data_IF_539897656454
#
_entry.id   IF_539897656454
#
_cell.length_a   1.000
_cell.length_b   1.000
_cell.length_c   1.000
_cell.angle_alpha   90.00
_cell.angle_beta   90.00
_cell.angle_gamma   90.00
#
_symmetry.space_group_name_H-M   'P 1'
#
loop_
_entity.id
_entity.type
_entity.pdbx_description
1 polymer ?
#
# COMPACT_ATOMS: atom_id res chain seq x y z
N UNK A 1 12.92 9.35 -11.39
CA UNK A 1 12.99 8.59 -13.18
C UNK A 1 14.51 8.88 -13.59
N UNK A 2 15.16 7.44 -14.13
CA UNK A 2 16.67 7.73 -14.35
C UNK A 2 16.25 8.48 -15.61
N UNK A 3 17.32 9.21 -15.62
CA UNK A 3 18.43 9.71 -16.65
C UNK A 3 18.26 9.82 -18.28
N UNK A 4 18.59 8.32 -18.13
CA UNK A 4 18.15 7.23 -19.40
C UNK A 4 16.94 7.82 -20.17
N UNK A 5 16.00 7.46 -18.94
CA UNK A 5 14.72 7.58 -19.92
C UNK A 5 14.40 8.33 -20.03
N UNK A 6 14.72 9.72 -19.44
CA UNK A 6 14.30 11.16 -19.82
C UNK A 6 14.82 11.77 -21.09
N UNK A 7 16.11 10.91 -21.47
CA UNK A 7 17.08 11.26 -22.34
C UNK A 7 15.79 10.48 -23.68
N UNK A 8 15.87 9.56 -23.45
CA UNK A 8 14.87 8.47 -24.27
C UNK A 8 13.58 9.41 -25.27
N UNK A 9 12.57 9.50 -23.77
CA UNK A 9 11.61 10.40 -24.02
C UNK A 9 11.77 11.52 -24.59
N UNK A 10 13.01 12.26 -24.59
CA UNK A 10 12.98 13.66 -25.15
C UNK A 10 13.14 13.58 -26.58
N UNK A 11 14.32 12.69 -26.86
CA UNK A 11 14.53 11.96 -28.43
C UNK A 11 13.22 11.70 -29.05
N UNK A 12 12.49 10.86 -28.51
CA UNK A 12 11.03 10.60 -28.81
C UNK A 12 10.33 11.65 -29.71
N UNK A 13 10.15 12.48 -28.83
CA UNK A 13 9.32 14.13 -28.98
C UNK A 13 10.15 14.97 -29.63
N UNK A 14 11.74 14.87 -29.85
CA UNK A 14 12.33 15.57 -30.80
C UNK A 14 11.87 14.82 -32.75
N UNK A 15 11.92 13.59 -32.83
CA UNK A 15 11.82 12.41 -33.48
C UNK A 15 9.92 13.00 -34.05
N UNK A 16 9.21 12.58 -33.18
CA UNK A 16 7.83 13.18 -33.98
C UNK A 16 7.67 14.87 -34.29
N UNK A 17 8.52 15.90 -33.46
CA UNK A 17 8.47 17.12 -33.81
C UNK A 17 9.43 17.16 -35.84
N UNK A 18 10.26 16.21 -35.29
CA UNK A 18 10.94 16.55 -36.60
C UNK A 18 10.44 16.08 -38.19
N UNK A 19 9.37 15.13 -37.71
CA UNK A 19 8.46 13.88 -38.45
C UNK A 19 7.12 15.39 -39.15
N UNK A 20 6.90 15.90 -38.20
CA UNK A 20 5.96 17.03 -38.23
C UNK A 20 6.39 17.97 -39.33
N UNK A 21 7.66 18.69 -38.91
CA UNK A 21 8.45 19.73 -39.71
C UNK A 21 8.33 18.75 -41.14
N UNK A 22 9.05 17.59 -41.18
CA UNK A 22 9.42 17.26 -42.75
C UNK A 22 7.97 17.07 -43.95
N UNK A 23 7.04 16.94 -43.38
CA UNK A 23 6.18 16.81 -43.70
C UNK A 23 4.80 17.90 -43.96
N UNK A 24 5.68 19.12 -42.75
CA UNK A 24 4.87 20.31 -43.30
C UNK A 24 5.34 21.13 -44.62
N UNK A 25 6.56 20.90 -44.70
CA UNK A 25 7.26 21.93 -45.81
C UNK A 25 7.04 21.00 -47.59
N UNK A 26 7.00 19.24 -47.65
CA UNK A 26 6.67 18.92 -48.45
C UNK A 26 5.05 18.51 -48.82
N UNK A 27 4.65 19.49 -49.63
CA UNK A 27 3.36 19.26 -50.29
C UNK A 27 1.93 20.13 -50.15
N UNK A 28 2.11 21.53 -50.65
CA UNK A 28 0.69 22.21 -50.59
C UNK A 28 0.09 21.04 -51.39
N UNK A 29 -0.28 20.72 -51.75
CA UNK A 29 -0.34 19.57 -53.41
C UNK A 29 -1.32 18.46 -52.73
N UNK A 30 -0.12 17.47 -52.04
CA UNK A 30 -1.01 16.50 -51.49
C UNK A 30 -1.12 15.98 -50.19
N UNK A 31 -0.67 17.28 -49.23
CA UNK A 31 -1.56 17.06 -47.92
C UNK A 31 -3.05 17.41 -48.33
N UNK A 32 -3.83 16.51 -48.38
CA UNK A 32 -5.50 16.49 -48.00
C UNK A 32 -6.10 17.01 -46.63
N UNK A 33 -6.43 17.88 -46.57
CA UNK A 33 -6.99 18.24 -45.64
C UNK A 33 -6.99 17.61 -44.25
N UNK A 34 -7.89 16.21 -44.84
CA UNK A 34 -8.36 15.03 -43.69
C UNK A 34 -7.19 14.74 -43.05
N UNK A 35 -5.94 14.39 -43.66
CA UNK A 35 -4.62 13.60 -43.23
C UNK A 35 -4.01 14.81 -42.39
N UNK A 36 -4.45 15.98 -42.27
CA UNK A 36 -3.67 17.22 -41.22
C UNK A 36 -4.90 16.90 -40.00
N UNK A 37 -5.66 17.15 -40.24
CA UNK A 37 -7.36 16.50 -39.10
C UNK A 37 -6.35 15.38 -37.76
N UNK A 38 -6.32 14.37 -39.07
CA UNK A 38 -6.18 13.08 -38.51
C UNK A 38 -4.88 13.19 -37.60
N UNK A 39 -3.95 13.68 -38.15
CA UNK A 39 -2.60 13.93 -37.45
C UNK A 39 -2.79 14.86 -35.91
N UNK A 40 -3.47 15.94 -36.16
CA UNK A 40 -3.94 16.64 -35.04
C UNK A 40 -4.73 15.88 -34.19
N UNK A 41 -5.43 15.13 -34.24
CA UNK A 41 -6.26 14.49 -33.35
C UNK A 41 -5.63 13.15 -32.84
N UNK A 42 -5.13 12.72 -33.82
CA UNK A 42 -4.19 11.87 -33.12
C UNK A 42 -2.63 12.22 -32.29
N UNK A 43 -2.85 13.28 -32.19
CA UNK A 43 -1.69 13.83 -31.17
C UNK A 43 -2.02 14.79 -29.89
N UNK A 44 -3.37 15.01 -30.22
CA UNK A 44 -4.23 15.09 -29.27
C UNK A 44 -4.50 14.17 -28.17
N UNK A 45 -5.15 13.20 -28.57
CA UNK A 45 -5.09 12.06 -28.40
C UNK A 45 -4.56 11.13 -27.10
N UNK A 46 -2.73 11.45 -28.20
CA UNK A 46 -1.27 10.77 -27.44
C UNK A 46 -1.56 11.46 -26.10
N UNK A 47 -1.34 13.29 -25.99
CA UNK A 47 -1.45 14.41 -24.90
C UNK A 47 -2.60 13.29 -24.41
N UNK A 48 -3.76 13.35 -24.22
CA UNK A 48 -4.58 13.15 -23.35
C UNK A 48 -4.09 12.09 -22.41
N UNK A 49 -3.70 10.18 -23.27
CA UNK A 49 -3.82 9.42 -22.78
C UNK A 49 -2.43 9.83 -22.18
N UNK A 50 -1.22 10.44 -22.56
CA UNK A 50 -0.37 10.74 -21.34
C UNK A 50 -0.52 11.36 -20.23
N UNK A 51 -1.16 11.98 -20.01
CA UNK A 51 -2.01 12.71 -19.08
C UNK A 51 -2.59 11.70 -17.98
N UNK A 52 -3.61 11.11 -18.46
CA UNK A 52 -4.52 10.46 -17.96
C UNK A 52 -3.47 9.11 -17.12
N UNK A 53 -2.23 8.49 -18.01
CA UNK A 53 -0.98 7.77 -17.47
C UNK A 53 -0.35 8.42 -16.38
N UNK A 54 0.07 9.58 -16.23
CA UNK A 54 0.98 10.24 -15.28
C UNK A 54 -0.13 10.70 -14.23
N UNK A 55 -1.36 11.10 -14.31
CA UNK A 55 -2.25 10.94 -13.17
C UNK A 55 -2.21 9.56 -12.35
N UNK A 56 -2.82 7.84 -13.52
CA UNK A 56 -3.37 6.79 -12.97
C UNK A 56 -1.47 6.79 -12.22
N UNK A 57 -0.23 6.83 -12.50
CA UNK A 57 0.63 6.62 -11.87
C UNK A 57 1.27 7.55 -10.26
N UNK A 58 0.51 8.55 -9.92
CA UNK A 58 0.51 8.98 -8.89
C UNK A 58 -0.27 8.40 -7.98
N UNK A 59 -1.64 8.31 -8.41
CA UNK A 59 -2.46 7.17 -7.78
C UNK A 59 -2.14 5.88 -7.28
N UNK A 60 -1.80 5.01 -7.64
CA UNK A 60 -0.81 4.02 -7.47
C UNK A 60 0.03 4.35 -6.35
N UNK A 61 0.84 5.15 -6.59
CA UNK A 61 1.88 5.46 -5.91
C UNK A 61 1.23 5.99 -3.94
N UNK A 62 -0.19 6.90 -4.00
CA UNK A 62 -0.45 7.11 -2.89
C UNK A 62 -0.99 5.99 -2.24
N UNK A 63 -1.62 4.99 -3.29
CA UNK A 63 -2.46 3.78 -2.52
C UNK A 63 -1.77 2.98 -2.02
N UNK A 64 -0.27 2.76 -2.84
CA UNK A 64 0.95 1.83 -2.73
C UNK A 64 1.68 2.69 -0.81
N UNK A 65 1.31 3.49 -0.88
CA UNK A 65 2.06 4.44 0.90
C UNK A 65 0.91 3.99 1.49
N UNK A 66 -0.39 4.43 1.33
CA UNK A 66 -1.36 3.61 2.68
C UNK A 66 -1.74 2.57 2.11
N UNK A 67 -1.05 1.35 1.74
CA UNK A 67 -1.42 0.01 1.80
C UNK A 67 -0.44 -0.29 2.75
N UNK A 68 1.05 0.68 2.62
CA UNK A 68 1.94 0.08 3.43
C UNK A 68 1.84 0.77 5.24
N UNK A 69 1.05 1.97 4.59
CA UNK A 69 0.76 2.42 6.32
C UNK A 69 -0.19 1.35 7.39
N UNK A 70 -1.35 0.82 6.31
CA UNK A 70 -1.91 0.20 6.54
C UNK A 70 -1.33 -1.71 7.37
N UNK A 71 -0.11 -2.29 6.54
CA UNK A 71 0.34 -3.06 6.89
C UNK A 71 0.94 -2.70 8.22
N UNK A 72 1.88 -2.15 8.66
CA UNK A 72 2.26 -1.53 9.87
C UNK A 72 1.13 -1.48 10.78
N UNK A 73 0.47 -0.30 11.38
CA UNK A 73 -0.89 -0.96 11.76
C UNK A 73 -1.30 -2.29 12.25
N UNK A 74 -1.60 -3.25 11.08
CA UNK A 74 -2.11 -3.77 11.23
C UNK A 74 -0.54 -5.51 11.74
N UNK A 75 0.20 -5.10 12.05
CA UNK A 75 1.57 -6.02 12.48
C UNK A 75 1.43 -5.48 13.98
N UNK A 76 0.87 -3.93 14.01
CA UNK A 76 1.13 -3.32 15.55
C UNK A 76 -0.38 -3.80 16.59
N UNK A 77 -1.32 -4.35 15.99
CA UNK A 77 -2.12 -4.58 16.49
C UNK A 77 -2.01 -6.35 16.49
N UNK A 78 -1.49 -7.04 15.80
CA UNK A 78 -1.79 -8.16 16.18
C UNK A 78 -0.66 -8.17 17.02
N UNK A 79 0.41 -7.30 17.19
CA UNK A 79 1.47 -7.66 17.83
C UNK A 79 0.91 -6.97 19.94
N UNK A 80 -0.11 -6.74 20.29
CA UNK A 80 -1.16 -6.20 20.99
C UNK A 80 -1.82 -7.12 21.88
N UNK A 81 -2.42 -7.41 20.34
CA UNK A 81 -3.36 -8.88 20.42
C UNK A 81 -2.92 -10.11 21.06
N UNK A 82 -1.62 -10.37 20.45
CA UNK A 82 -0.57 -11.62 20.96
C UNK A 82 0.10 -11.32 22.60
N UNK A 83 0.54 -9.76 22.79
CA UNK A 83 0.83 -9.39 24.37
C UNK A 83 -0.72 -9.76 25.21
N UNK A 84 -1.68 -9.20 24.96
CA UNK A 84 -2.62 -10.09 25.59
C UNK A 84 -3.31 -10.88 25.87
N UNK A 85 -3.39 -11.97 24.89
CA UNK A 85 -3.62 -13.06 25.05
C UNK A 85 -2.40 -13.75 26.38
N UNK A 86 -1.36 -13.20 26.10
CA UNK A 86 -0.18 -14.19 27.03
C UNK A 86 -0.59 -13.56 28.65
N UNK A 87 -1.25 -12.38 28.81
CA UNK A 87 -1.34 -11.42 29.90
C UNK A 87 -2.78 -12.34 30.40
N UNK A 88 -3.76 -12.54 29.35
CA UNK A 88 -4.90 -13.26 30.32
C UNK A 88 -4.74 -14.72 30.39
N UNK A 89 -3.66 -15.31 29.49
CA UNK A 89 -3.25 -16.85 29.97
C UNK A 89 -2.52 -16.72 31.49
N UNK A 90 -1.60 -15.70 31.61
CA UNK A 90 -0.85 -15.96 32.63
C UNK A 90 -1.38 -15.28 33.87
N UNK A 91 -2.64 -14.85 34.12
CA UNK A 91 -3.59 -14.58 34.94
C UNK A 91 -4.36 -15.29 35.09
N UNK A 92 -4.85 -16.39 34.10
CA UNK A 92 -6.01 -17.54 34.26
C UNK A 92 -5.20 -18.63 34.81
N UNK A 93 -3.70 -18.56 34.79
CA UNK A 93 -3.10 -19.81 34.77
C UNK A 93 -2.14 -20.19 35.61
N UNK A 94 -1.99 -21.28 36.08
CA UNK A 94 -0.67 -21.47 37.43
C UNK A 94 0.93 -21.11 36.44
N UNK A 95 1.84 -20.49 36.96
CA UNK A 95 2.97 -20.40 36.56
C UNK A 95 3.67 -21.07 36.45
N UNK A 96 3.57 -22.41 37.08
CA UNK A 96 4.22 -23.53 37.41
C UNK A 96 4.36 -24.88 36.95
N UNK A 97 2.68 -24.89 36.26
CA UNK A 97 2.11 -26.15 36.22
C UNK A 97 0.95 -25.81 35.06
N UNK A 98 0.52 -24.68 34.50
CA UNK A 98 -0.29 -24.13 33.52
C UNK A 98 -1.52 -24.95 33.79
N UNK A 99 -1.92 -24.72 34.78
CA UNK A 99 -3.13 -25.15 35.00
C UNK A 99 -4.15 -24.18 35.57
N UNK A 100 -5.58 -24.44 35.01
CA UNK A 100 -6.34 -22.84 34.65
C UNK A 100 -6.45 -22.78 36.53
N UNK A 101 -6.55 -21.59 37.16
CA UNK A 101 -6.75 -21.27 38.31
C UNK A 101 -8.33 -21.19 38.69
N UNK A 102 -8.54 -21.45 39.60
CA UNK A 102 -9.91 -21.31 40.20
C UNK A 102 -9.91 -20.37 41.57
N UNK A 103 -11.47 -19.81 41.56
CA UNK A 103 -11.94 -19.23 42.35
C UNK A 103 -12.00 -19.79 44.12
N UNK A 104 -11.32 -19.03 45.40
CA UNK A 104 -11.53 -19.34 46.27
C UNK A 104 -11.22 -18.78 47.74
N UNK A 105 -12.33 -18.74 48.57
CA UNK A 105 -12.56 -18.02 49.29
C UNK A 105 -11.72 -18.23 50.95
N UNK A 106 -10.70 -17.45 51.38
CA UNK A 106 -9.42 -17.48 51.89
C UNK A 106 -10.05 -17.46 53.73
N UNK A 107 -9.37 -18.15 54.66
CA UNK A 107 -10.30 -17.67 56.24
C UNK A 107 -10.61 -16.69 56.29
N UNK A 108 -10.45 -15.75 55.57
CA UNK A 108 -10.73 -14.33 55.89
C UNK A 108 -12.19 -13.34 55.20
N UNK A 109 -12.57 -14.83 54.39
CA UNK A 109 -13.90 -14.59 53.04
C UNK A 109 -13.19 -13.79 52.37
N UNK A 110 -11.80 -13.04 52.00
CA UNK A 110 -11.33 -12.73 50.60
C UNK A 110 -11.34 -14.02 49.68
N UNK A 111 -11.35 -13.30 48.57
CA UNK A 111 -11.91 -14.10 47.35
C UNK A 111 -10.14 -14.43 46.78
N UNK A 112 -9.74 -15.09 46.55
CA UNK A 112 -8.52 -15.48 45.80
C UNK A 112 -8.30 -16.60 44.41
N UNK A 113 -7.35 -16.51 43.87
CA UNK A 113 -7.19 -17.52 42.87
C UNK A 113 -6.03 -18.81 42.79
N UNK A 114 -6.61 -19.77 43.06
CA UNK A 114 -5.20 -21.15 43.53
C UNK A 114 -5.39 -22.02 42.37
N UNK A 115 -4.30 -22.76 42.16
CA UNK A 115 -3.82 -23.74 41.47
C UNK A 115 -4.08 -25.05 42.10
N UNK A 116 -5.10 -25.78 41.38
CA UNK A 116 -5.77 -26.87 41.55
C UNK A 116 -4.63 -28.21 41.67
N UNK A 117 -3.50 -28.11 40.97
CA UNK A 117 -2.55 -28.87 41.46
C UNK A 117 -1.16 -28.45 42.27
N UNK A 118 -0.86 -27.45 42.04
CA UNK A 118 0.41 -26.95 42.85
C UNK A 118 -0.28 -26.59 44.04
N UNK A 119 -1.50 -26.17 44.44
CA UNK A 119 -2.33 -25.42 45.89
C UNK A 119 -1.63 -24.15 46.23
N UNK A 120 -1.02 -23.46 45.59
CA UNK A 120 -0.56 -22.18 45.44
C UNK A 120 -1.57 -20.56 45.08
N UNK A 121 -1.68 -20.19 46.00
CA UNK A 121 -2.64 -19.03 45.86
C UNK A 121 -2.26 -17.73 44.88
N UNK A 122 -2.89 -17.05 44.57
CA UNK A 122 -2.24 -15.52 43.48
C UNK A 122 -3.57 -14.75 44.19
N UNK A 123 -3.17 -13.59 44.58
CA UNK A 123 -3.36 -12.31 44.58
C UNK A 123 -3.52 -11.59 43.77
#
# INVERSE_FOLDING_TARGET
MNKEKLLERQAFENNIQSTINKYKDKDKKLFKPELKTDLYLMIDAYKRMRQARDELRVDYRMAKVQRDDLLIENNELKGGKGNIEVDIHQRNNCRECGKKLFNYFNADDELILRCPQCQRAYW
#
